data_IF_888757470945
#
_entry.id   IF_888757470945
#
_cell.length_a   1.000
_cell.length_b   1.000
_cell.length_c   1.000
_cell.angle_alpha   90.00
_cell.angle_beta   90.00
_cell.angle_gamma   90.00
#
_symmetry.space_group_name_H-M   'P 1'
#
loop_
_entity.id
_entity.type
_entity.pdbx_description
1 polymer ?
#
# COMPACT_ATOMS: atom_id res chain seq x y z
N UNK A 1 30.87 -24.63 24.05
CA UNK A 1 29.52 -23.60 24.64
C UNK A 1 28.16 -24.23 23.70
N UNK A 2 27.11 -24.79 23.94
CA UNK A 2 25.78 -25.80 23.37
C UNK A 2 24.58 -24.49 23.58
N UNK A 3 24.49 -23.63 22.46
CA UNK A 3 23.29 -23.34 22.69
C UNK A 3 22.00 -24.00 22.73
N UNK A 4 21.56 -23.54 23.66
CA UNK A 4 19.87 -24.18 24.16
C UNK A 4 19.20 -23.62 23.26
N UNK A 5 18.66 -24.50 22.66
CA UNK A 5 17.28 -24.24 21.40
C UNK A 5 16.36 -24.05 22.64
N UNK A 6 15.93 -22.74 22.55
CA UNK A 6 14.16 -22.41 23.16
C UNK A 6 13.92 -22.87 22.17
N UNK A 7 13.05 -24.20 22.57
CA UNK A 7 11.60 -24.52 22.23
C UNK A 7 10.60 -24.05 22.50
N UNK A 8 10.15 -23.00 22.31
CA UNK A 8 9.10 -22.45 22.70
C UNK A 8 8.11 -23.08 21.60
N UNK A 9 6.99 -23.79 22.51
CA UNK A 9 5.83 -24.22 21.48
C UNK A 9 5.02 -22.64 20.43
N UNK A 10 4.96 -22.82 19.23
CA UNK A 10 4.52 -22.00 18.69
C UNK A 10 2.65 -21.63 19.28
N UNK A 11 2.15 -20.36 19.49
CA UNK A 11 0.82 -20.20 19.63
C UNK A 11 0.04 -20.87 18.59
N UNK A 12 -1.20 -21.35 19.16
CA UNK A 12 -2.39 -22.31 18.08
C UNK A 12 -2.48 -21.36 16.97
N UNK A 13 -2.85 -20.80 17.06
CA UNK A 13 -2.39 -19.10 15.84
C UNK A 13 -1.71 -19.66 14.49
N UNK A 14 -0.65 -19.85 15.00
CA UNK A 14 0.53 -20.09 13.94
C UNK A 14 0.48 -21.42 13.09
N UNK A 15 -0.44 -22.76 13.75
CA UNK A 15 -1.06 -23.71 13.33
C UNK A 15 -2.53 -23.42 12.78
N UNK A 16 -3.13 -21.94 12.31
CA UNK A 16 -3.96 -21.96 11.55
C UNK A 16 -3.84 -21.67 9.95
N UNK A 17 -4.20 -22.97 9.56
CA UNK A 17 -4.41 -23.60 8.26
C UNK A 17 -4.67 -21.92 7.02
N UNK A 18 -5.44 -21.30 7.37
CA UNK A 18 -5.76 -20.14 6.89
C UNK A 18 -5.02 -18.65 6.89
N UNK A 19 -4.17 -18.94 5.89
CA UNK A 19 -2.96 -18.00 5.65
C UNK A 19 -3.86 -16.91 4.62
N UNK A 20 -4.37 -16.00 5.16
CA UNK A 20 -4.74 -14.09 4.91
C UNK A 20 -4.02 -14.23 3.14
N UNK A 21 -4.13 -14.17 1.90
CA UNK A 21 -3.16 -14.11 0.82
C UNK A 21 -2.92 -12.29 1.04
N UNK A 22 -3.79 -12.16 1.19
CA UNK A 22 -3.59 -10.45 1.32
C UNK A 22 -2.29 -10.34 2.33
N UNK A 23 -2.32 -11.03 4.05
CA UNK A 23 -1.62 -10.72 4.67
C UNK A 23 0.01 -11.19 4.28
N UNK A 24 -0.50 -12.37 3.96
CA UNK A 24 1.31 -13.43 3.08
C UNK A 24 1.68 -12.50 2.23
N UNK A 25 0.99 -11.92 1.50
CA UNK A 25 1.35 -10.54 0.09
C UNK A 25 1.47 -9.54 -0.10
N UNK A 26 1.18 -9.20 0.65
CA UNK A 26 1.66 -7.40 1.30
C UNK A 26 2.25 -6.95 1.64
N UNK A 27 2.48 -6.01 2.10
CA UNK A 27 3.50 -4.87 2.89
C UNK A 27 2.98 -5.35 4.27
N UNK A 28 3.78 -5.63 4.89
CA UNK A 28 2.92 -5.49 6.48
C UNK A 28 2.29 -3.64 6.98
N UNK A 29 1.15 -4.12 7.84
CA UNK A 29 0.16 -3.14 8.26
C UNK A 29 1.13 -2.60 9.27
N UNK A 30 2.35 -2.81 9.77
CA UNK A 30 3.07 -2.07 10.81
C UNK A 30 4.41 -1.56 10.02
N UNK A 31 4.67 -1.45 8.65
CA UNK A 31 5.17 -0.80 8.23
C UNK A 31 5.25 0.86 8.10
N UNK A 32 6.41 1.21 8.62
CA UNK A 32 6.20 3.21 8.62
C UNK A 32 6.14 4.14 7.56
N UNK A 33 4.98 3.66 6.81
CA UNK A 33 5.06 4.84 5.32
C UNK A 33 5.66 6.21 5.69
N UNK A 34 5.49 6.67 6.48
CA UNK A 34 6.15 8.13 6.92
C UNK A 34 7.82 8.37 6.74
N UNK A 35 8.50 7.27 6.79
CA UNK A 35 9.53 6.98 6.56
C UNK A 35 10.09 7.61 5.26
N UNK A 36 9.19 7.46 4.30
CA UNK A 36 9.17 8.15 3.03
C UNK A 36 9.55 9.70 2.58
N UNK A 37 9.43 10.51 4.05
CA UNK A 37 9.71 11.35 3.81
C UNK A 37 9.10 12.27 3.13
N UNK A 38 9.60 13.55 2.49
CA UNK A 38 9.03 14.33 1.75
C UNK A 38 8.26 14.13 0.44
N UNK A 39 8.98 12.86 0.06
CA UNK A 39 8.50 12.22 -1.48
C UNK A 39 6.80 12.21 -1.46
N UNK A 40 6.65 12.52 -2.11
CA UNK A 40 5.26 12.55 -2.92
C UNK A 40 4.69 11.14 -3.59
N UNK A 41 3.93 10.32 -3.21
CA UNK A 41 3.34 9.45 -3.45
C UNK A 41 2.00 9.74 -4.12
N UNK A 42 2.14 8.38 -5.00
CA UNK A 42 0.60 8.49 -5.85
C UNK A 42 -0.34 7.63 -5.41
N UNK A 43 -1.62 7.52 -5.55
CA UNK A 43 -3.02 6.55 -5.09
C UNK A 43 -2.64 6.12 -5.49
N UNK A 44 -2.02 4.94 -6.72
CA UNK A 44 -1.73 3.86 -7.33
C UNK A 44 -0.27 3.33 -7.03
N UNK A 45 0.49 3.97 -6.14
CA UNK A 45 1.93 3.15 -5.25
C UNK A 45 1.43 2.79 -4.06
N UNK A 46 0.11 3.59 -3.59
CA UNK A 46 -0.06 3.49 -2.06
C UNK A 46 -1.00 2.06 -2.27
N UNK A 47 -1.62 1.94 -3.18
CA UNK A 47 -2.77 0.92 -3.44
C UNK A 47 -1.53 -0.27 -4.15
N UNK A 48 -0.80 -0.20 -4.54
CA UNK A 48 -0.11 -1.34 -5.10
C UNK A 48 1.27 -2.08 -4.23
N UNK A 49 1.92 -1.08 -3.33
CA UNK A 49 2.71 -0.90 -2.74
C UNK A 49 2.61 -1.35 -0.86
N UNK A 50 1.14 -0.30 -0.63
CA UNK A 50 0.41 -0.23 0.92
C UNK A 50 -0.60 -0.24 1.29
N UNK A 51 -1.48 -1.96 0.40
CA UNK A 51 -2.82 -1.97 0.37
C UNK A 51 -2.95 -1.88 1.53
N UNK A 52 -2.41 -2.59 2.85
CA UNK A 52 -3.04 -2.68 4.45
C UNK A 52 -3.03 -1.36 4.83
N UNK A 53 -1.99 -0.55 4.36
CA UNK A 53 -2.52 0.93 4.92
C UNK A 53 -3.38 1.71 4.39
N UNK A 54 -4.59 1.09 4.05
CA UNK A 54 -5.66 1.70 3.41
C UNK A 54 -6.59 1.70 4.70
N UNK A 55 -6.10 0.76 6.14
CA UNK A 55 -6.79 0.93 7.49
C UNK A 55 -5.68 2.38 8.41
N UNK A 56 -4.80 2.79 7.74
CA UNK A 56 -4.65 4.35 8.26
C UNK A 56 -5.55 5.55 7.62
N UNK A 57 -6.20 6.28 8.53
CA UNK A 57 -7.18 7.72 8.27
C UNK A 57 -6.80 8.42 7.58
N UNK A 58 -5.60 8.95 7.44
CA UNK A 58 -5.53 9.71 6.76
C UNK A 58 -5.09 9.21 5.11
N UNK A 59 -4.80 8.26 5.15
CA UNK A 59 -4.46 7.41 3.59
C UNK A 59 -6.10 7.38 2.99
N UNK A 60 -6.78 6.66 3.33
CA UNK A 60 -8.27 6.75 3.62
C UNK A 60 -8.92 7.50 3.22
N UNK A 61 -8.96 8.78 4.29
CA UNK A 61 -9.67 10.06 3.96
C UNK A 61 -9.45 10.39 2.24
N UNK A 62 -7.94 10.53 2.10
CA UNK A 62 -6.89 10.50 0.43
C UNK A 62 -7.67 10.10 -0.74
N UNK A 63 -7.90 9.17 -0.22
CA UNK A 63 -8.68 8.16 -1.11
C UNK A 63 -10.25 8.11 -1.49
N UNK A 64 -10.52 8.68 -0.60
CA UNK A 64 -11.82 9.00 -0.35
C UNK A 64 -12.67 10.18 -0.89
N UNK A 65 -11.90 11.53 -0.68
CA UNK A 65 -11.54 12.73 -1.17
C UNK A 65 -11.46 12.70 -2.68
N UNK A 66 -10.60 11.54 -3.25
CA UNK A 66 -9.94 11.57 -4.44
C UNK A 66 -11.06 10.68 -5.25
N UNK A 67 -12.63 10.47 -4.57
CA UNK A 67 -13.10 9.94 -5.21
C UNK A 67 -13.08 8.40 -5.82
N UNK A 68 -12.23 7.90 -4.81
CA UNK A 68 -11.83 6.29 -4.62
C UNK A 68 -13.12 5.49 -4.06
N UNK A 69 -14.06 4.79 -4.38
CA UNK A 69 -14.75 4.02 -3.90
C UNK A 69 -14.01 2.59 -2.84
N UNK A 70 -14.82 2.10 -1.91
CA UNK A 70 -14.69 0.77 -1.36
C UNK A 70 -13.97 -0.05 -2.46
N UNK A 71 -15.24 -0.19 -3.58
CA UNK A 71 -15.33 -1.52 -4.75
C UNK A 71 -13.85 -1.08 -5.63
N UNK A 72 -13.68 0.48 -5.69
CA UNK A 72 -12.42 0.57 -6.88
C UNK A 72 -11.15 0.08 -6.23
N UNK A 73 -11.05 0.04 -4.69
CA UNK A 73 -9.78 -0.03 -4.05
C UNK A 73 -9.72 -1.09 -3.96
N UNK A 74 -10.67 -2.32 -3.33
CA UNK A 74 -10.44 -3.45 -3.57
C UNK A 74 -9.86 -3.97 -4.97
N UNK A 75 -11.09 -3.64 -5.98
CA UNK A 75 -10.67 -4.10 -7.18
C UNK A 75 -8.84 -3.76 -7.51
N UNK A 76 -8.74 -2.59 -7.55
CA UNK A 76 -7.37 -2.68 -7.99
C UNK A 76 -6.16 -3.36 -6.84
N UNK A 77 -6.65 -3.32 -6.09
CA UNK A 77 -5.61 -4.67 -5.29
C UNK A 77 -5.76 -5.65 -5.70
N UNK A 78 -6.48 -6.17 -5.93
CA UNK A 78 -7.26 -7.70 -6.76
C UNK A 78 -5.81 -7.43 -7.53
N UNK A 79 -5.98 -6.38 -8.87
CA UNK A 79 -5.73 -7.00 -10.11
C UNK A 79 -3.82 -6.53 -9.87
N UNK A 80 -3.66 -5.27 -8.75
CA UNK A 80 -2.15 -5.22 -8.67
C UNK A 80 -1.76 -6.15 -8.01
N UNK A 81 -2.01 -6.84 -7.04
CA UNK A 81 -1.32 -7.78 -6.68
C UNK A 81 -1.85 -9.05 -6.75
N UNK A 82 -2.36 -9.50 -8.14
CA UNK A 82 -3.08 -10.48 -9.18
C UNK A 82 -3.48 -11.61 -8.00
N UNK A 83 -4.22 -11.25 -6.52
CA UNK A 83 -5.24 -11.86 -5.58
C UNK A 83 -6.30 -12.63 -6.57
N UNK A 84 -6.60 -14.02 -6.23
CA UNK A 84 -7.30 -14.70 -6.58
C UNK A 84 -8.53 -15.22 -5.75
N UNK A 85 -8.52 -15.15 -4.44
CA UNK A 85 -9.16 -15.82 -3.69
C UNK A 85 -9.95 -14.09 -3.32
N UNK A 86 -11.04 -14.62 -3.47
CA UNK A 86 -12.25 -13.49 -3.57
C UNK A 86 -12.27 -13.01 -2.09
N UNK A 87 -11.67 -13.76 -0.77
CA UNK A 87 -11.95 -13.66 0.58
C UNK A 87 -10.72 -12.65 1.05
N UNK A 88 -9.93 -12.75 0.41
CA UNK A 88 -9.07 -11.52 0.49
C UNK A 88 -9.26 -10.17 1.28
N UNK A 89 -9.61 -9.45 0.88
CA UNK A 89 -9.75 -8.14 0.98
C UNK A 89 -11.66 -8.27 0.61
N UNK A 90 -12.14 -7.83 1.50
CA UNK A 90 -13.87 -7.61 2.02
C UNK A 90 -14.43 -5.94 1.25
N UNK A 91 -14.83 -5.36 0.76
CA UNK A 91 -15.43 -4.80 0.21
C UNK A 91 -16.18 -3.48 1.60
N UNK A 92 -17.25 -4.72 2.11
CA UNK A 92 -17.47 -4.14 3.15
C UNK A 92 -16.57 -3.33 4.53
N UNK A 93 -15.38 -4.25 4.51
CA UNK A 93 -14.35 -3.75 5.34
C UNK A 93 -13.72 -2.60 5.18
N UNK A 94 -13.40 -2.18 3.59
CA UNK A 94 -12.85 -1.11 3.53
C UNK A 94 -14.06 0.20 3.21
N UNK A 95 -15.42 -0.31 3.00
CA UNK A 95 -16.05 0.59 3.06
C UNK A 95 -16.45 1.23 4.69
N UNK A 96 -16.18 0.36 5.51
CA UNK A 96 -15.93 0.76 7.14
C UNK A 96 -15.09 1.66 7.17
N UNK A 97 -13.58 1.17 7.04
CA UNK A 97 -12.79 1.64 6.91
C UNK A 97 -12.74 3.43 6.54
N UNK A 98 -13.38 3.66 5.14
CA UNK A 98 -13.83 4.52 4.67
C UNK A 98 -14.53 5.10 5.70
N UNK A 99 -15.99 4.69 6.02
CA UNK A 99 -16.28 5.76 7.15
C UNK A 99 -15.99 6.35 8.08
N UNK A 100 -15.39 5.35 8.89
CA UNK A 100 -14.44 5.66 9.97
C UNK A 100 -13.59 6.58 10.12
N UNK A 101 -12.76 6.71 8.83
CA UNK A 101 -11.56 7.93 8.70
C UNK A 101 -12.14 9.47 8.56
N UNK A 102 -13.69 8.85 7.25
CA UNK A 102 -14.16 10.50 7.15
C UNK A 102 -14.89 10.66 8.66
N UNK A 103 -15.06 10.02 9.39
CA UNK A 103 -15.91 10.22 10.80
C UNK A 103 -14.87 11.58 11.60
N UNK A 104 -13.72 10.50 11.24
CA UNK A 104 -12.30 11.32 11.95
C UNK A 104 -12.23 12.27 11.51
N UNK A 105 -11.94 12.46 10.67
CA UNK A 105 -11.70 13.72 9.57
C UNK A 105 -12.80 15.02 10.06
N UNK A 106 -13.90 14.70 10.57
CA UNK A 106 -14.84 15.55 10.59
C UNK A 106 -14.72 16.03 12.36
N UNK A 107 -14.97 14.84 13.11
CA UNK A 107 -14.18 15.08 14.25
C UNK A 107 -13.16 15.70 15.05
N UNK A 108 -11.95 15.41 14.26
CA UNK A 108 -10.93 16.34 14.66
C UNK A 108 -10.18 17.53 14.21
N UNK A 109 -11.71 18.34 13.38
CA UNK A 109 -11.96 19.53 12.98
C UNK A 109 -10.63 19.77 11.74
N UNK A 110 -10.20 18.77 10.84
CA UNK A 110 -9.48 18.96 9.59
C UNK A 110 -9.36 18.63 8.59
N UNK A 111 -11.05 18.71 8.69
CA UNK A 111 -11.69 19.13 7.39
C UNK A 111 -11.73 19.75 6.23
N UNK A 112 -10.85 21.22 6.83
CA UNK A 112 -10.30 22.05 5.65
C UNK A 112 -8.74 21.94 5.67
N UNK A 113 -8.01 20.82 5.99
CA UNK A 113 -6.93 21.00 5.94
C UNK A 113 -6.24 20.26 4.85
N UNK A 114 -5.49 21.02 3.68
CA UNK A 114 -5.05 19.87 2.61
C UNK A 114 -4.65 18.22 3.04
N UNK A 115 -4.84 17.77 2.34
CA UNK A 115 -4.26 16.05 2.35
C UNK A 115 -2.91 16.34 1.91
N UNK A 116 -1.86 15.73 2.71
CA UNK A 116 -0.90 15.84 2.39
C UNK A 116 -0.33 14.83 1.15
N UNK A 117 0.67 14.98 0.25
CA UNK A 117 0.94 13.59 -0.67
C UNK A 117 2.22 13.15 -0.79
N UNK A 118 3.25 14.02 0.22
CA UNK A 118 4.39 13.22 0.77
C UNK A 118 3.46 12.38 1.78
N UNK A 119 4.26 11.48 2.29
CA UNK A 119 3.87 10.74 3.84
C UNK A 119 4.43 11.44 5.07
N UNK A 120 5.43 11.77 4.84
CA UNK A 120 6.27 12.36 6.07
C UNK A 120 5.47 12.73 7.25
N UNK A 121 4.71 13.23 7.16
CA UNK A 121 3.63 14.44 7.63
C UNK A 121 2.68 13.49 8.23
N UNK A 122 2.18 12.53 7.71
CA UNK A 122 0.88 11.81 8.26
C UNK A 122 0.50 10.96 9.70
N UNK A 123 -0.89 11.14 9.82
CA UNK A 123 -0.88 10.65 11.00
C UNK A 123 -1.33 9.30 11.27
N UNK A 124 -0.20 8.68 12.25
CA UNK A 124 -0.08 7.11 12.34
C UNK A 124 -1.69 6.75 13.33
N UNK A 125 -2.69 7.41 13.26
CA UNK A 125 -4.15 6.89 13.61
C UNK A 125 -4.80 6.11 12.63
N UNK A 126 -5.06 4.47 13.63
CA UNK A 126 -5.36 3.63 12.59
C UNK A 126 -6.59 3.67 12.87
N UNK A 127 -7.66 3.04 12.12
CA UNK A 127 -9.01 3.40 11.72
C UNK A 127 -9.50 1.86 12.68
N UNK A 128 -8.77 0.73 12.67
CA UNK A 128 -9.29 -0.28 13.96
C UNK A 128 -8.40 -0.21 15.37
N UNK A 129 -8.94 -1.16 15.92
CA UNK A 129 -8.66 -1.45 17.29
C UNK A 129 -7.17 -2.38 17.21
N UNK A 130 -6.58 -2.89 16.14
CA UNK A 130 -4.94 -3.66 15.88
C UNK A 130 -4.31 -3.20 16.36
N UNK A 131 -4.04 -4.28 17.40
CA UNK A 131 -2.49 -3.72 18.46
C UNK A 131 -1.80 -3.27 18.17
N UNK A 132 -0.85 -2.19 19.05
CA UNK A 132 0.37 -1.10 18.97
C UNK A 132 1.22 -2.04 18.83
N UNK A 133 0.95 -2.46 17.27
CA UNK A 133 2.75 -3.27 16.59
C UNK A 133 3.64 -1.68 16.13
N UNK A 134 4.98 -2.21 17.06
CA UNK A 134 6.11 -1.71 16.42
C UNK A 134 6.23 -1.38 14.96
N UNK A 135 6.16 0.06 14.59
CA UNK A 135 6.61 0.80 13.09
C UNK A 135 7.95 0.29 12.81
N UNK A 136 7.65 -0.29 11.93
CA UNK A 136 9.04 -0.87 11.52
C UNK A 136 9.40 -0.33 9.92
N UNK A 137 10.68 0.05 9.79
CA UNK A 137 11.71 0.21 8.32
C UNK A 137 12.16 -0.43 7.67
N UNK A 138 11.29 -0.70 6.49
CA UNK A 138 11.21 -1.63 5.41
C UNK A 138 12.11 -1.31 4.38
N UNK A 139 12.69 -2.51 3.71
CA UNK A 139 13.30 -2.79 2.28
C UNK A 139 12.51 -2.79 1.35
N UNK A 140 12.57 -1.58 0.48
CA UNK A 140 11.95 -0.94 -1.04
C UNK A 140 11.73 -2.07 -2.05
N UNK A 141 13.12 -3.16 -1.93
CA UNK A 141 12.67 -4.27 -3.07
C UNK A 141 11.35 -5.17 -2.72
N UNK A 142 11.36 -5.12 -1.29
CA UNK A 142 10.63 -6.32 -0.76
C UNK A 142 9.07 -5.69 -0.88
N UNK A 143 8.68 -4.82 -1.73
CA UNK A 143 7.54 -3.80 -1.69
C UNK A 143 6.94 -4.74 -3.09
N UNK A 144 7.80 -4.73 -3.64
CA UNK A 144 7.98 -5.45 -5.21
C UNK A 144 7.70 -6.92 -4.71
N UNK A 145 8.55 -7.25 -3.70
CA UNK A 145 8.67 -9.24 -4.06
C UNK A 145 7.74 -9.67 -3.03
N UNK A 146 7.65 -9.09 -2.26
CA UNK A 146 6.67 -9.57 -0.59
C UNK A 146 7.65 -10.55 -0.14
N UNK A 147 8.56 -10.60 0.87
CA UNK A 147 9.42 -11.91 1.64
C UNK A 147 10.27 -12.59 0.26
N UNK A 148 10.16 -13.82 1.01
CA UNK A 148 11.14 -14.67 0.07
C UNK A 148 10.48 -15.64 -0.78
N UNK A 149 9.02 -15.80 -0.75
CA UNK A 149 8.01 -16.51 -1.72
C UNK A 149 7.78 -15.65 -2.80
N UNK A 150 7.88 -16.61 -4.02
CA UNK A 150 7.99 -15.84 -4.97
C UNK A 150 6.71 -15.19 -5.57
N UNK A 151 5.45 -15.68 -4.64
CA UNK A 151 4.25 -15.44 -5.05
C UNK A 151 3.53 -14.16 -4.22
N UNK A 152 4.67 -13.45 -4.26
CA UNK A 152 4.31 -11.92 -3.20
C UNK A 152 4.22 -10.80 -4.13
N UNK A 153 4.65 -11.29 -5.14
CA UNK A 153 5.48 -9.61 -5.91
C UNK A 153 4.05 -8.70 -6.56
N UNK A 154 4.49 -7.41 -6.13
CA UNK A 154 3.65 -6.37 -6.93
C UNK A 154 3.78 -6.67 -8.32
N UNK A 155 3.04 -7.31 -8.85
CA UNK A 155 2.62 -7.84 -10.40
C UNK A 155 2.61 -6.55 -11.51
N UNK A 156 1.95 -6.03 -11.26
CA UNK A 156 1.72 -4.39 -11.92
C UNK A 156 2.04 -3.38 -11.04
N UNK A 157 3.33 -3.05 -11.53
CA UNK A 157 3.60 -1.97 -11.11
C UNK A 157 2.90 -0.75 -11.54
N UNK A 158 2.76 1.17 -11.01
CA UNK A 158 2.15 1.41 -11.50
C UNK A 158 2.60 2.42 -12.55
N UNK A 159 2.37 2.65 -14.06
CA UNK A 159 2.83 3.16 -15.08
C UNK A 159 2.58 4.42 -15.77
N UNK A 160 3.07 5.00 -16.42
CA UNK A 160 2.57 6.13 -16.89
C UNK A 160 2.49 7.56 -15.68
N UNK A 161 1.11 8.29 -15.84
CA UNK A 161 0.89 9.12 -14.86
C UNK A 161 0.66 8.27 -13.55
N UNK A 162 0.70 7.29 -13.36
CA UNK A 162 0.65 6.48 -12.02
C UNK A 162 1.53 6.03 -11.46
N UNK A 163 3.08 6.37 -12.21
CA UNK A 163 4.62 5.99 -12.16
C UNK A 163 5.00 7.26 -11.16
N UNK A 164 5.54 7.17 -9.81
CA UNK A 164 5.67 7.86 -8.86
C UNK A 164 7.35 7.99 -8.73
N UNK A 165 7.85 8.59 -7.70
CA UNK A 165 9.23 8.67 -7.12
C UNK A 165 9.69 7.40 -6.61
N UNK A 166 8.41 6.42 -5.64
CA UNK A 166 8.97 5.02 -5.52
C UNK A 166 8.85 4.13 -5.96
N UNK A 167 7.83 3.99 -7.19
CA UNK A 167 8.10 3.22 -8.63
C UNK A 167 9.45 3.23 -9.06
N UNK A 168 9.66 4.50 -9.33
CA UNK A 168 11.39 4.45 -9.91
C UNK A 168 12.10 3.87 -9.35
N UNK A 169 12.21 4.45 -8.02
CA UNK A 169 12.81 3.89 -6.70
C UNK A 169 13.19 2.44 -6.33
N UNK A 170 12.22 1.85 -6.40
CA UNK A 170 11.64 0.41 -6.51
C UNK A 170 12.75 -0.11 -7.69
N UNK A 171 12.39 0.54 -8.97
CA UNK A 171 12.14 -0.47 -10.29
C UNK A 171 13.97 0.19 -10.40
N UNK A 172 14.85 1.18 -10.40
CA UNK A 172 16.24 1.72 -9.99
C UNK A 172 17.05 0.31 -9.27
N UNK A 173 16.52 0.02 -8.01
CA UNK A 173 16.67 -0.17 -6.95
C UNK A 173 17.01 -1.78 -7.43
N UNK A 174 15.60 -2.60 -7.87
CA UNK A 174 15.88 -4.20 -8.67
C UNK A 174 16.91 -4.27 -9.61
N UNK A 175 16.99 -3.10 -10.47
CA UNK A 175 17.86 -3.51 -11.78
C UNK A 175 19.38 -3.17 -11.32
N UNK A 176 19.58 -2.59 -10.73
CA UNK A 176 20.95 -2.34 -10.29
C UNK A 176 21.18 -3.21 -8.90
N UNK A 177 20.55 -4.35 -8.50
CA UNK A 177 20.67 -5.18 -7.42
C UNK A 177 21.11 -4.69 -5.71
N UNK A 178 20.50 -3.02 -5.79
CA UNK A 178 20.46 -2.52 -4.76
C UNK A 178 19.34 -2.75 -3.27
N UNK A 179 19.71 -3.94 -3.23
CA UNK A 179 18.84 -5.06 -2.15
C UNK A 179 18.87 -4.40 -0.58
N UNK A 180 19.41 -3.38 -0.21
CA UNK A 180 19.57 -3.06 0.67
C UNK A 180 18.90 -1.46 0.63
N UNK A 181 18.36 -0.61 0.49
CA UNK A 181 17.65 0.31 0.37
C UNK A 181 16.33 0.22 1.51
N UNK A 182 16.30 0.87 2.33
CA UNK A 182 14.97 0.84 3.32
C UNK A 182 14.35 2.31 2.86
N UNK A 183 12.81 2.16 3.79
CA UNK A 183 12.08 3.23 3.38
C UNK A 183 12.72 4.67 3.68
N UNK A 184 13.39 4.23 4.90
CA UNK A 184 13.66 5.84 5.58
C UNK A 184 14.96 6.38 4.87
N UNK A 185 15.45 5.60 3.63
CA UNK A 185 16.60 6.17 2.90
C UNK A 185 16.13 6.51 1.28
N UNK A 186 14.55 6.47 1.70
CA UNK A 186 14.02 6.60 -0.36
C UNK A 186 14.62 8.50 -1.27
N UNK A 187 14.12 9.04 0.20
CA UNK A 187 13.96 10.48 -0.33
C UNK A 187 15.39 10.48 -0.66
N UNK A 188 16.65 10.35 0.10
CA UNK A 188 17.93 10.21 -0.52
C UNK A 188 18.15 9.49 -1.96
N UNK A 189 18.05 8.46 -1.36
CA UNK A 189 18.07 7.94 -2.78
C UNK A 189 17.40 8.07 -4.05
N UNK A 190 16.36 8.51 -4.19
CA UNK A 190 15.57 9.37 -5.35
C UNK A 190 16.29 10.57 -5.81
N UNK A 191 16.86 11.33 -4.72
CA UNK A 191 17.72 12.56 -5.09
C UNK A 191 19.02 12.31 -5.70
N UNK A 192 19.73 11.20 -5.14
CA UNK A 192 20.87 10.77 -5.76
C UNK A 192 21.22 10.48 -6.91
N UNK A 193 19.89 9.69 -7.44
CA UNK A 193 19.87 8.90 -8.89
C UNK A 193 18.88 9.48 -9.80
N UNK A 194 18.38 10.92 -9.12
CA UNK A 194 17.88 11.76 -10.11
C UNK A 194 16.10 11.36 -10.20
N UNK A 195 15.50 9.92 -9.45
CA UNK A 195 14.67 9.93 -9.76
C UNK A 195 13.71 10.50 -9.99
N UNK A 196 13.25 11.54 -9.46
CA UNK A 196 12.05 12.16 -9.00
C UNK A 196 11.70 13.42 -10.30
N UNK A 197 12.93 13.45 -11.42
CA UNK A 197 12.88 14.49 -12.34
C UNK A 197 12.06 14.24 -13.42
N UNK A 198 11.42 14.91 -13.83
CA UNK A 198 10.21 15.05 -15.09
C UNK A 198 8.82 14.00 -14.35
N UNK A 199 8.43 14.15 -13.27
CA UNK A 199 7.37 13.94 -12.55
C UNK A 199 6.20 14.17 -12.81
N UNK A 200 5.13 13.88 -13.17
CA UNK A 200 3.93 14.95 -13.12
C UNK A 200 3.59 15.33 -11.39
N UNK A 201 2.63 16.67 -11.06
CA UNK A 201 2.82 17.30 -10.01
C UNK A 201 1.43 16.55 -9.42
N UNK A 202 1.92 15.55 -8.78
CA UNK A 202 0.67 14.88 -7.71
C UNK A 202 0.19 15.82 -7.01
N UNK A 203 -1.30 15.54 -7.34
CA UNK A 203 -2.37 16.02 -6.81
C UNK A 203 -3.59 15.74 -6.87
N UNK A 204 -4.35 16.35 -6.25
CA UNK A 204 -6.81 15.73 -6.36
C UNK A 204 -6.75 15.19 -7.65
N UNK A 205 -6.34 16.02 -8.67
CA UNK A 205 -6.72 16.09 -10.41
C UNK A 205 -5.91 14.31 -10.62
N UNK A 206 -4.55 14.36 -10.59
CA UNK A 206 -4.16 13.19 -10.63
C UNK A 206 -4.71 11.71 -9.85
N UNK A 207 -5.06 11.80 -9.05
CA UNK A 207 -5.09 11.21 -7.67
C UNK A 207 -6.63 10.22 -8.45
N UNK A 208 -7.81 11.71 -8.97
CA UNK A 208 -8.75 11.13 -9.31
C UNK A 208 -9.07 10.71 -11.06
N UNK A 209 -7.68 11.23 -11.86
CA UNK A 209 -7.44 10.59 -13.45
C UNK A 209 -7.30 8.82 -13.07
N UNK A 210 -6.00 8.93 -12.07
CA UNK A 210 -5.64 7.34 -11.60
C UNK A 210 -6.77 6.08 -11.66
N UNK A 211 -8.02 6.27 -11.28
CA UNK A 211 -9.43 5.66 -10.54
C UNK A 211 -9.54 4.95 -12.59
N UNK A 212 -10.10 6.42 -13.38
CA UNK A 212 -10.68 6.47 -14.29
C UNK A 212 -9.66 5.38 -15.46
N UNK A 213 -7.77 5.60 -15.01
CA UNK A 213 -7.04 5.02 -16.37
C UNK A 213 -7.10 3.19 -15.49
N UNK A 214 -7.28 2.76 -14.61
CA UNK A 214 -7.21 1.44 -14.32
C UNK A 214 -8.99 0.74 -13.95
N UNK A 215 -9.86 1.52 -14.75
CA UNK A 215 -10.51 0.84 -14.29
C UNK A 215 -11.17 -0.13 -15.75
N UNK A 216 -10.87 0.23 -16.96
CA UNK A 216 -10.82 -0.77 -17.48
C UNK A 216 -9.83 -2.15 -17.28
N UNK A 217 -8.77 -1.87 -16.65
CA UNK A 217 -8.01 -3.03 -16.49
C UNK A 217 -8.06 -3.56 -15.35
N UNK A 218 -8.90 -3.07 -14.59
CA UNK A 218 -9.27 -3.73 -12.80
C UNK A 218 -10.54 -4.70 -13.75
N UNK A 219 -11.20 -4.08 -14.72
CA UNK A 219 -12.95 -4.12 -14.37
C UNK A 219 -12.38 -6.35 -15.64
N UNK A 220 -11.31 -6.09 -16.31
CA UNK A 220 -11.06 -6.97 -17.36
C UNK A 220 -10.69 -8.42 -16.28
N UNK A 221 -9.76 -7.62 -15.50
CA UNK A 221 -9.25 -8.79 -14.51
C UNK A 221 -10.34 -9.52 -13.73
N UNK A 222 -11.45 -8.80 -12.90
CA UNK A 222 -12.46 -9.33 -12.26
C UNK A 222 -13.33 -9.74 -13.22
N UNK A 223 -13.63 -9.63 -14.12
CA UNK A 223 -14.34 -10.52 -14.97
C UNK A 223 -13.58 -11.75 -15.57
N UNK A 224 -12.56 -11.68 -15.69
CA UNK A 224 -11.18 -13.20 -16.05
C UNK A 224 -11.22 -14.16 -14.98
N UNK A 225 -10.98 -13.32 -13.60
CA UNK A 225 -10.85 -14.25 -12.40
C UNK A 225 -12.02 -14.81 -12.01
N UNK A 226 -13.31 -13.96 -11.50
CA UNK A 226 -14.15 -14.13 -10.83
C UNK A 226 -16.05 -14.43 -11.25
N UNK A 227 -15.21 -14.16 -12.79
CA UNK A 227 -16.60 -14.19 -13.71
C UNK A 227 -17.83 -13.23 -13.25
N UNK A 228 -17.83 -12.11 -12.64
CA UNK A 228 -18.87 -10.99 -12.09
C UNK A 228 -18.61 -10.55 -13.39
N UNK A 229 -19.96 -9.68 -14.10
CA UNK A 229 -20.50 -8.90 -14.64
C UNK A 229 -20.81 -7.97 -13.90
N UNK A 230 -20.04 -6.41 -13.37
CA UNK A 230 -20.30 -5.77 -12.65
C UNK A 230 -21.20 -4.94 -13.22
#
# INVERSE_FOLDING_TARGET
>A
MARQHLEGSLPEAAYSVYRNPLMSRCTPDCVDIRLLGNVHITAEEILSFFPLHTLWREIMVRLSINSWSAAQIVEFIYYSRQLKDDNCIQRTTVQHQKQTAMRWRAESGRINNPIPYALGGIDTARGSHISNRELIDYYIVDLANGGEDALTKCYRFPLGEGEGALTRAIRHALLHNHNWIRLSQVEQYVQDFGLGHNLPTINAQQDLNANTRTRADNSRYWKKHFGMHL
#
